data_IF_395601916880
#
_entry.id   IF_395601916880
#
_cell.length_a   1.000
_cell.length_b   1.000
_cell.length_c   1.000
_cell.angle_alpha   90.00
_cell.angle_beta   90.00
_cell.angle_gamma   90.00
#
_symmetry.space_group_name_H-M   'P 1'
#
loop_
_entity.id
_entity.type
_entity.pdbx_description
1 polymer ?
#
# COMPACT_ATOMS: atom_id res chain seq x y z
N UNK A 1 2.13 11.66 -21.78
CA UNK A 1 2.94 11.99 -20.65
C UNK A 1 3.48 10.98 -19.91
N UNK A 2 4.30 11.73 -19.12
CA UNK A 2 5.66 10.60 -18.22
C UNK A 2 5.60 10.91 -16.98
N UNK A 3 5.71 9.88 -15.99
CA UNK A 3 6.07 9.77 -14.21
C UNK A 3 7.09 9.81 -14.37
N UNK A 4 8.42 10.67 -14.12
CA UNK A 4 10.01 10.43 -13.60
C UNK A 4 10.02 9.85 -12.35
N UNK A 5 9.59 10.15 -11.72
CA UNK A 5 9.68 9.60 -9.99
C UNK A 5 8.16 9.29 -9.00
N UNK A 6 8.50 9.08 -8.15
CA UNK A 6 7.21 9.13 -7.06
C UNK A 6 8.58 9.27 -5.53
N UNK A 7 7.63 9.83 -4.90
CA UNK A 7 8.39 9.37 -3.66
C UNK A 7 7.28 9.81 -2.52
N UNK A 8 7.33 9.57 -1.34
CA UNK A 8 6.39 9.34 0.12
C UNK A 8 6.95 10.89 1.03
N UNK A 9 5.92 11.50 1.28
CA UNK A 9 6.45 12.86 2.11
C UNK A 9 5.35 12.22 3.42
N UNK A 10 5.60 12.21 4.88
CA UNK A 10 5.24 12.05 6.11
C UNK A 10 4.85 13.25 6.01
N UNK A 11 3.34 13.04 6.44
CA UNK A 11 2.87 14.82 6.89
C UNK A 11 2.48 14.40 8.53
N UNK A 12 2.49 13.57 8.95
CA UNK A 12 2.50 13.49 10.82
C UNK A 12 2.83 12.13 11.21
N UNK A 13 3.52 12.15 12.46
CA UNK A 13 3.78 10.25 13.02
C UNK A 13 3.48 10.99 14.50
N UNK A 14 2.75 10.02 15.26
CA UNK A 14 2.22 10.00 16.61
C UNK A 14 2.65 8.62 17.09
N UNK A 15 2.37 8.67 18.59
CA UNK A 15 2.73 7.62 19.24
C UNK A 15 1.62 6.50 18.73
N UNK A 16 2.08 5.07 19.09
CA UNK A 16 0.90 3.91 18.75
C UNK A 16 -0.09 3.74 19.75
N UNK A 17 -1.42 3.83 19.09
CA UNK A 17 -2.68 3.84 19.77
C UNK A 17 -2.25 2.85 20.93
N UNK A 18 -2.99 2.77 21.98
CA UNK A 18 -2.71 1.40 23.13
C UNK A 18 -3.52 0.42 22.86
N UNK A 19 -4.88 0.48 22.27
CA UNK A 19 -5.73 -0.60 22.24
C UNK A 19 -6.14 -0.23 20.84
N UNK A 20 -6.52 -2.19 20.06
CA UNK A 20 -6.98 -2.33 19.08
C UNK A 20 -6.79 -3.50 18.23
N UNK A 21 -7.87 -3.81 17.26
CA UNK A 21 -7.87 -5.22 16.50
C UNK A 21 -7.36 -4.55 14.88
N UNK A 22 -6.60 -5.54 14.10
CA UNK A 22 -6.90 -5.62 12.58
C UNK A 22 -7.71 -6.48 12.18
N UNK A 23 -8.29 -6.06 10.95
CA UNK A 23 -9.63 -6.62 10.68
C UNK A 23 -9.10 -6.58 9.23
N UNK A 24 -8.14 -7.85 8.72
CA UNK A 24 -8.61 -7.79 7.22
C UNK A 24 -9.71 -8.62 6.36
N UNK A 25 -10.32 -8.55 4.83
CA UNK A 25 -11.34 -8.46 4.49
C UNK A 25 -10.53 -9.41 3.37
N UNK A 26 -11.09 -10.26 2.89
CA UNK A 26 -10.45 -11.24 1.84
C UNK A 26 -10.36 -9.85 0.14
N UNK A 27 -9.79 -10.04 -0.20
CA UNK A 27 -9.56 -9.00 -1.41
C UNK A 27 -9.89 -9.51 -2.67
N UNK A 28 -11.14 -9.02 -3.31
CA UNK A 28 -12.07 -9.18 -4.69
C UNK A 28 -10.68 -8.10 -5.75
N UNK A 29 -9.90 -8.25 -5.82
CA UNK A 29 -9.23 -7.45 -6.95
C UNK A 29 -9.39 -8.08 -8.46
N UNK A 30 -9.64 -7.38 -9.29
CA UNK A 30 -10.06 -8.12 -10.34
C UNK A 30 -8.30 -7.95 -11.52
N UNK A 31 -8.30 -8.57 -12.16
CA UNK A 31 -6.78 -9.18 -13.20
C UNK A 31 -6.00 -7.67 -14.00
N UNK A 32 -6.70 -6.21 -13.28
CA UNK A 32 -5.91 -4.97 -13.88
C UNK A 32 -4.10 -6.00 -13.49
N UNK A 33 -3.58 -5.36 -15.07
CA UNK A 33 -1.95 -5.29 -14.89
C UNK A 33 -1.65 -4.10 -13.95
N UNK A 34 -0.78 -4.11 -12.98
CA UNK A 34 -0.20 -3.75 -11.85
C UNK A 34 1.46 -3.37 -12.55
N UNK A 35 1.70 -1.73 -11.94
CA UNK A 35 3.25 -2.07 -10.94
C UNK A 35 3.25 -1.99 -9.96
N UNK A 36 4.34 -2.94 -9.32
CA UNK A 36 3.96 -3.06 -7.51
C UNK A 36 5.35 -2.88 -7.01
N UNK A 37 5.44 -1.99 -6.03
CA UNK A 37 6.12 -0.94 -4.85
C UNK A 37 6.22 -1.91 -3.68
N UNK A 38 7.04 -1.93 -3.31
CA UNK A 38 7.65 -1.91 -1.92
C UNK A 38 7.82 -1.29 -1.34
N UNK A 39 7.03 -0.81 -0.19
CA UNK A 39 7.04 0.57 0.45
C UNK A 39 7.13 0.64 1.90
N UNK A 40 8.60 0.85 2.37
CA UNK A 40 8.90 1.46 3.64
C UNK A 40 9.36 2.45 4.39
N UNK A 41 7.73 2.64 4.97
CA UNK A 41 7.83 4.13 5.63
C UNK A 41 8.23 4.13 7.15
N UNK A 42 9.65 3.09 7.29
CA UNK A 42 9.82 3.08 8.55
C UNK A 42 11.16 3.82 8.53
N UNK A 43 11.64 3.56 7.16
CA UNK A 43 13.00 4.67 6.68
C UNK A 43 12.84 5.57 6.75
N UNK A 44 13.89 6.65 7.23
CA UNK A 44 14.39 7.98 6.75
C UNK A 44 15.32 8.25 5.85
N UNK A 45 14.95 8.96 4.69
CA UNK A 45 13.35 9.00 4.23
C UNK A 45 13.00 7.83 4.15
N UNK A 46 11.33 7.57 3.84
CA UNK A 46 11.00 6.50 3.57
C UNK A 46 11.16 6.16 1.59
N UNK A 47 10.97 4.89 2.02
CA UNK A 47 11.74 4.45 0.78
C UNK A 47 10.30 3.52 -0.13
N UNK A 48 10.86 3.72 -1.67
CA UNK A 48 9.63 2.82 -2.23
C UNK A 48 10.76 2.06 -3.17
N UNK A 49 10.61 0.76 -3.41
CA UNK A 49 11.49 -0.22 -4.48
C UNK A 49 10.17 -0.99 -5.56
N UNK A 50 10.83 -0.71 -6.46
CA UNK A 50 9.66 -1.16 -7.48
C UNK A 50 10.31 -2.60 -7.05
N UNK A 51 8.76 -3.51 -7.72
CA UNK A 51 9.04 -4.98 -7.66
C UNK A 51 8.39 -5.61 -9.03
N UNK A 52 8.65 -6.89 -8.62
CA UNK A 52 8.09 -7.94 -10.47
C UNK A 52 6.39 -7.95 -9.45
N UNK A 53 5.27 -7.68 -10.50
CA UNK A 53 3.61 -8.29 -9.71
C UNK A 53 3.61 -9.23 -10.40
N UNK A 54 3.19 -10.13 -9.32
CA UNK A 54 2.67 -11.29 -9.14
C UNK A 54 1.11 -12.02 -9.49
N UNK A 55 0.58 -12.68 -10.07
CA UNK A 55 -0.79 -13.16 -9.30
C UNK A 55 -0.95 -13.97 -8.67
N UNK A 56 -1.65 -13.42 -7.58
CA UNK A 56 -2.34 -14.23 -6.43
C UNK A 56 -2.28 -15.57 -6.56
N UNK A 57 -3.25 -16.40 -7.49
CA UNK A 57 -3.87 -17.29 -7.64
C UNK A 57 -2.59 -18.26 -8.54
N UNK A 58 -1.82 -17.70 -8.86
CA UNK A 58 -0.91 -18.75 -9.97
C UNK A 58 0.36 -18.65 -9.91
N UNK A 59 0.44 -17.29 -8.92
CA UNK A 59 1.69 -17.32 -7.98
C UNK A 59 3.41 -16.54 -9.69
N UNK A 60 2.21 -16.75 -10.77
CA UNK A 60 3.10 -16.04 -12.07
C UNK A 60 3.25 -14.57 -12.27
N UNK A 61 4.38 -14.02 -12.25
CA UNK A 61 5.12 -13.05 -12.76
C UNK A 61 3.91 -12.68 -13.56
N UNK A 62 3.24 -11.48 -13.70
CA UNK A 62 2.10 -10.84 -14.81
C UNK A 62 2.83 -9.55 -15.61
N UNK A 63 4.18 -8.79 -14.47
CA UNK A 63 4.56 -7.58 -14.97
C UNK A 63 6.21 -7.53 -14.34
N UNK A 64 7.14 -7.26 -15.20
CA UNK A 64 8.09 -7.08 -14.95
C UNK A 64 8.46 -6.09 -13.89
N UNK A 65 9.91 -6.06 -13.35
CA UNK A 65 10.34 -5.14 -12.63
C UNK A 65 10.82 -3.73 -13.40
N UNK A 66 9.75 -2.97 -13.58
CA UNK A 66 10.71 -1.36 -14.71
C UNK A 66 10.94 -0.48 -13.36
N UNK A 67 11.94 0.16 -13.25
CA UNK A 67 11.60 1.37 -12.22
C UNK A 67 11.71 2.43 -13.47
N UNK A 68 11.18 4.30 -12.85
CA UNK A 68 10.94 4.89 -13.44
C UNK A 68 12.17 5.54 -14.67
N UNK A 69 11.23 6.43 -15.60
CA UNK A 69 10.00 6.47 -16.01
C UNK A 69 9.15 5.66 -16.74
N UNK A 70 7.79 6.12 -15.97
CA UNK A 70 7.12 5.41 -16.53
C UNK A 70 6.09 6.51 -17.99
N UNK A 71 5.48 5.60 -18.82
CA UNK A 71 4.52 6.55 -20.07
C UNK A 71 3.25 6.63 -19.67
N UNK A 72 2.45 6.96 -19.22
CA UNK A 72 0.88 7.15 -19.15
C UNK A 72 0.03 7.60 -20.41
N UNK A 73 -0.98 7.50 -20.38
CA UNK A 73 -1.64 8.42 -21.52
C UNK A 73 -3.38 8.27 -20.69
N UNK A 74 -4.31 8.93 -21.20
CA UNK A 74 -5.61 8.83 -21.02
C UNK A 74 -6.17 7.80 -21.50
N UNK A 75 -6.26 7.22 -22.19
CA UNK A 75 -6.59 6.32 -23.15
C UNK A 75 -6.53 4.80 -22.57
N UNK A 76 -4.81 4.44 -21.88
CA UNK A 76 -4.57 3.92 -21.23
C UNK A 76 -3.64 3.88 -19.48
N UNK A 77 -4.24 3.64 -18.62
CA UNK A 77 -3.98 4.39 -17.19
C UNK A 77 -3.06 3.02 -17.30
N UNK A 78 -1.84 3.42 -16.22
CA UNK A 78 -1.03 3.25 -15.67
C UNK A 78 -1.09 2.65 -13.85
N UNK A 79 -1.44 1.63 -13.22
CA UNK A 79 -1.78 1.44 -12.02
C UNK A 79 -0.57 0.69 -11.13
N UNK A 80 -0.50 1.94 -10.23
CA UNK A 80 0.11 1.61 -9.37
C UNK A 80 0.14 1.01 -8.40
N UNK A 81 0.52 0.29 -7.53
CA UNK A 81 0.43 -0.56 -6.50
C UNK A 81 1.07 -0.65 -5.13
N UNK A 82 1.08 0.41 -4.03
CA UNK A 82 2.26 0.13 -3.47
C UNK A 82 1.49 -0.52 -1.67
N UNK A 83 2.49 -1.25 -2.03
CA UNK A 83 2.56 -2.29 -0.66
C UNK A 83 3.39 -1.88 0.54
N UNK A 84 2.60 -1.60 1.78
CA UNK A 84 3.48 -1.36 2.91
C UNK A 84 4.00 -2.38 3.79
N UNK A 85 5.17 -2.54 2.92
CA UNK A 85 5.95 -3.79 3.61
C UNK A 85 6.80 -3.70 5.06
N UNK A 86 6.96 -2.00 5.37
CA UNK A 86 7.31 -1.94 6.49
C UNK A 86 6.25 -0.52 7.07
N UNK A 87 5.49 -0.58 7.99
CA UNK A 87 4.94 0.13 8.58
C UNK A 87 5.69 1.41 9.43
N UNK A 88 5.00 2.67 9.90
CA UNK A 88 5.69 3.12 10.69
C UNK A 88 5.73 2.88 11.64
N UNK A 89 6.91 3.07 13.10
CA UNK A 89 6.84 2.43 14.10
C UNK A 89 5.66 2.73 15.16
N UNK A 90 4.91 3.99 14.80
CA UNK A 90 4.32 4.23 15.83
C UNK A 90 2.51 4.15 14.51
N UNK A 91 1.62 5.56 14.22
CA UNK A 91 0.82 5.59 13.62
C UNK A 91 1.60 6.86 12.89
N UNK A 92 1.23 7.07 11.95
CA UNK A 92 1.65 8.08 10.50
C UNK A 92 0.70 8.21 9.33
N UNK A 93 0.79 9.74 9.26
CA UNK A 93 -0.18 9.72 8.31
C UNK A 93 0.55 10.18 6.88
N UNK A 94 0.60 10.01 5.94
CA UNK A 94 1.67 10.25 4.74
C UNK A 94 0.98 10.64 3.28
N UNK A 95 1.53 11.28 2.15
CA UNK A 95 0.79 11.43 0.50
C UNK A 95 1.82 11.10 -0.03
N UNK A 96 1.79 10.66 -0.86
CA UNK A 96 2.60 10.06 -2.43
C UNK A 96 2.42 11.19 -3.32
N UNK A 97 3.69 11.43 -3.51
CA UNK A 97 4.47 12.35 -4.82
C UNK A 97 4.76 11.82 -5.81
N UNK A 98 4.41 12.47 -7.08
CA UNK A 98 4.42 11.76 -8.43
C UNK A 98 5.07 12.89 -8.96
N UNK A 99 6.47 13.24 -9.05
CA UNK A 99 7.26 14.03 -10.47
C UNK A 99 7.09 13.76 -11.73
N UNK A 100 6.30 14.36 -12.82
CA UNK A 100 5.83 14.13 -13.84
C UNK A 100 6.77 15.32 -15.20
N UNK A 101 6.11 14.91 -16.20
CA UNK A 101 6.51 15.59 -16.95
C UNK A 101 5.20 15.70 -18.46
N UNK A 102 4.52 16.25 -18.72
CA UNK A 102 3.40 16.51 -19.92
C UNK A 102 3.57 17.64 -20.69
N UNK A 103 3.30 17.36 -22.06
CA UNK A 103 3.45 18.87 -23.25
C UNK A 103 5.17 19.69 -22.71
N UNK A 104 6.04 18.95 -22.16
CA UNK A 104 7.32 20.24 -22.24
C UNK A 104 7.19 20.61 -20.61
N UNK A 105 6.14 20.41 -19.93
CA UNK A 105 5.76 21.27 -18.38
C UNK A 105 6.40 19.78 -17.04
N UNK A 106 7.36 20.42 -16.52
CA UNK A 106 7.32 19.66 -15.32
C UNK A 106 6.60 20.04 -14.24
N UNK A 107 6.74 19.25 -13.64
CA UNK A 107 5.52 19.18 -12.42
C UNK A 107 5.21 18.24 -11.39
N UNK A 108 4.94 18.71 -10.05
CA UNK A 108 4.33 17.45 -8.81
C UNK A 108 2.81 17.23 -8.97
N UNK A 109 2.70 15.76 -9.00
CA UNK A 109 0.86 16.06 -8.08
C UNK A 109 1.25 15.32 -6.84
N UNK A 110 -0.01 15.95 -6.10
CA UNK A 110 0.20 15.02 -4.68
C UNK A 110 -0.85 14.01 -4.74
N UNK A 111 -0.71 13.02 -4.48
CA UNK A 111 -2.01 11.86 -4.41
C UNK A 111 -2.02 11.56 -3.13
N UNK A 112 -3.65 11.55 -2.29
CA UNK A 112 -4.39 11.65 -1.29
C UNK A 112 -5.65 10.67 -1.00
N UNK A 113 -6.38 10.90 -0.01
CA UNK A 113 -7.34 9.77 0.05
C UNK A 113 -8.44 10.78 0.35
N UNK A 114 -8.82 11.26 -0.81
CA UNK A 114 -10.00 11.95 -0.94
C UNK A 114 -10.11 13.85 -0.18
N UNK A 115 -8.87 14.65 -0.18
CA UNK A 115 -7.93 15.39 0.65
C UNK A 115 -7.54 15.42 2.44
N UNK A 116 -8.09 13.46 2.52
CA UNK A 116 -7.03 13.02 3.71
C UNK A 116 -5.58 12.63 3.57
N UNK A 117 -4.72 12.83 4.29
CA UNK A 117 -3.76 11.68 3.89
C UNK A 117 -3.71 10.59 4.27
N UNK A 118 -3.09 9.54 3.80
CA UNK A 118 -2.92 8.21 4.15
C UNK A 118 -3.09 7.78 5.39
N UNK A 119 -3.12 6.76 6.05
CA UNK A 119 -2.60 6.36 7.49
C UNK A 119 -2.06 4.87 7.70
N UNK A 120 -1.02 4.55 8.17
CA UNK A 120 0.06 3.34 8.63
C UNK A 120 -0.33 3.40 9.84
N UNK A 121 -0.67 2.19 10.35
CA UNK A 121 -0.42 1.92 11.97
C UNK A 121 0.67 1.01 12.20
N UNK A 122 1.54 1.01 12.78
CA UNK A 122 2.06 -0.54 12.85
C UNK A 122 1.33 -1.05 13.91
N UNK A 123 0.89 -2.44 13.22
CA UNK A 123 -0.42 -3.16 14.24
C UNK A 123 0.52 -4.99 15.04
N UNK A 124 1.91 -5.12 14.10
CA UNK A 124 2.41 -6.21 14.43
C UNK A 124 1.71 -6.68 16.09
N UNK A 125 1.65 -6.08 17.19
CA UNK A 125 1.66 -6.34 17.94
C UNK A 125 -0.19 -6.79 18.54
N UNK A 126 -0.85 -6.22 17.56
CA UNK A 126 -2.29 -6.54 17.68
C UNK A 126 -3.18 -8.12 17.53
N UNK A 127 -4.38 -8.09 18.05
CA UNK A 127 -4.39 -9.05 17.74
C UNK A 127 -5.23 -9.33 16.35
N UNK A 128 -5.40 -10.14 15.79
CA UNK A 128 -5.78 -10.01 13.90
C UNK A 128 -6.91 -10.47 13.97
N UNK A 129 -8.06 -10.41 13.45
CA UNK A 129 -9.15 -10.84 12.69
C UNK A 129 -9.37 -11.00 11.04
N UNK A 130 -9.88 -12.08 10.15
CA UNK A 130 -10.35 -11.77 9.07
C UNK A 130 -11.81 -12.26 9.33
N UNK A 131 -12.54 -11.14 8.73
CA UNK A 131 -14.02 -10.95 8.59
C UNK A 131 -14.70 -11.27 7.41
N UNK A 132 -15.40 -12.82 7.31
CA UNK A 132 -15.72 -13.77 6.88
C UNK A 132 -17.64 -13.89 6.30
N UNK A 133 -17.87 -13.92 5.45
CA UNK A 133 -19.37 -14.19 5.72
C UNK A 133 -20.09 -15.37 6.37
N UNK A 134 -20.86 -15.50 7.36
CA UNK A 134 -21.24 -16.53 7.83
C UNK A 134 -23.03 -16.87 7.60
N UNK A 135 -23.62 -17.63 8.17
CA UNK A 135 -24.93 -18.04 8.45
C UNK A 135 -25.87 -16.50 8.24
N UNK A 136 -25.61 -15.88 9.62
CA UNK A 136 -25.98 -15.30 10.42
C UNK A 136 -25.44 -13.76 10.18
N UNK A 137 -24.54 -13.60 8.91
CA UNK A 137 -23.86 -12.16 8.93
C UNK A 137 -22.27 -12.41 8.98
N UNK A 138 -21.87 -11.34 9.10
CA UNK A 138 -20.58 -11.00 9.08
C UNK A 138 -19.78 -11.54 10.05
N UNK A 139 -18.60 -12.46 10.39
CA UNK A 139 -17.78 -13.18 11.52
C UNK A 139 -16.78 -12.31 11.54
N UNK A 140 -16.63 -12.22 12.26
CA UNK A 140 -14.80 -12.17 13.00
C UNK A 140 -13.73 -13.44 13.35
N UNK A 141 -12.79 -14.03 12.76
CA UNK A 141 -12.40 -15.28 12.66
C UNK A 141 -10.43 -14.95 13.19
N UNK A 142 -10.19 -15.31 14.40
CA UNK A 142 -8.70 -14.91 14.57
C UNK A 142 -7.96 -15.38 13.35
N UNK A 143 -7.31 -14.72 13.21
CA UNK A 143 -6.07 -14.57 11.89
C UNK A 143 -4.66 -15.87 12.54
N UNK A 144 -4.71 -15.78 13.97
CA UNK A 144 -3.54 -16.55 14.62
C UNK A 144 -3.96 -16.77 15.58
N UNK A 145 -4.06 -18.08 16.18
CA UNK A 145 -4.07 -18.62 17.91
C UNK A 145 -2.87 -19.08 17.88
N UNK A 146 -2.35 -18.33 18.95
CA UNK A 146 -0.96 -18.32 19.50
C UNK A 146 -1.54 -19.53 21.02
N UNK A 147 -0.97 -20.81 21.02
CA UNK A 147 -0.52 -21.39 21.99
C UNK A 147 0.71 -21.24 22.74
N UNK A 148 0.41 -20.86 24.13
CA UNK A 148 1.28 -20.80 24.81
C UNK A 148 1.08 -22.37 26.23
N UNK A 149 1.52 -23.09 25.71
CA UNK A 149 2.06 -24.46 27.02
C UNK A 149 3.01 -23.56 27.69
N UNK A 150 2.52 -24.44 28.88
CA UNK A 150 3.29 -24.25 29.78
C UNK A 150 4.60 -24.64 30.23
#
# INVERSE_FOLDING_TARGET
>A
MSVLGMHINITARRPKPGTGITVSRGECGGGVSKRRFDVNLAATPPTFVAKPAVDDFTGQVTSPTVDFPYKISLTDPEVFELDVTKACAGDCTFTVVLDWVADGKKGTSVLDNHGHSFRSINASSRPRYRLDPGLDGMKLQPLSLTLKLL
#
